data_IF_895720069522
#
_entry.id   IF_895720069522
#
_cell.length_a   1.000
_cell.length_b   1.000
_cell.length_c   1.000
_cell.angle_alpha   90.00
_cell.angle_beta   90.00
_cell.angle_gamma   90.00
#
_symmetry.space_group_name_H-M   'P 1'
#
loop_
_entity.id
_entity.type
_entity.pdbx_description
1 polymer ?
#
# COMPACT_ATOMS: atom_id res chain seq x y z
N UNK A 1 6.33 -10.98 19.23
CA UNK A 1 7.60 -10.11 18.45
C UNK A 1 7.27 -8.22 18.45
N UNK A 2 7.64 -7.62 19.72
CA UNK A 2 6.82 -6.03 19.68
C UNK A 2 7.71 -5.31 19.22
N UNK A 3 6.15 -4.92 17.98
CA UNK A 3 6.83 -4.15 16.32
C UNK A 3 6.96 -2.31 17.04
N UNK A 4 7.04 -2.23 18.31
CA UNK A 4 7.23 -0.74 18.35
C UNK A 4 8.32 -0.20 17.79
N UNK A 5 9.22 -0.72 17.92
CA UNK A 5 10.81 -0.36 17.37
C UNK A 5 10.11 0.85 15.76
N UNK A 6 9.57 -0.12 15.11
CA UNK A 6 9.05 0.81 13.64
C UNK A 6 8.43 2.50 13.85
N UNK A 7 7.84 1.97 14.61
CA UNK A 7 7.30 3.12 15.18
C UNK A 7 8.13 4.33 15.91
N UNK A 8 9.02 3.90 16.49
CA UNK A 8 9.90 4.91 17.25
C UNK A 8 10.59 6.13 16.54
N UNK A 9 10.67 5.92 15.29
CA UNK A 9 11.16 7.12 14.63
C UNK A 9 10.17 8.36 13.79
N UNK A 10 9.00 7.43 13.80
CA UNK A 10 7.68 8.65 13.44
C UNK A 10 6.80 9.36 14.16
N UNK A 11 7.30 10.44 14.88
CA UNK A 11 6.70 11.23 15.93
C UNK A 11 6.27 12.18 14.75
N UNK A 12 4.34 12.14 15.14
CA UNK A 12 3.83 13.17 14.36
C UNK A 12 4.06 14.59 14.80
N UNK A 13 4.53 15.68 13.82
CA UNK A 13 4.79 17.17 14.45
C UNK A 13 3.64 17.36 13.87
N UNK A 14 2.61 18.01 15.32
CA UNK A 14 1.52 18.40 14.60
C UNK A 14 1.06 19.68 14.07
N UNK A 15 0.77 19.18 12.87
CA UNK A 15 0.16 20.18 11.87
C UNK A 15 -0.06 20.50 9.88
N UNK A 16 -1.22 20.22 9.37
CA UNK A 16 -1.42 21.07 8.83
C UNK A 16 -2.90 20.70 8.32
N UNK A 17 -3.93 21.35 8.01
CA UNK A 17 -5.44 21.06 7.39
C UNK A 17 -5.26 20.42 6.44
N UNK A 18 -6.38 19.57 6.08
CA UNK A 18 -7.28 19.24 5.49
C UNK A 18 -7.05 19.04 3.36
N UNK A 19 -7.49 17.62 3.33
CA UNK A 19 -8.08 17.46 2.19
C UNK A 19 -8.10 15.77 2.05
N UNK A 20 -9.25 15.22 2.10
CA UNK A 20 -9.39 14.10 2.01
C UNK A 20 -9.78 13.16 0.31
N UNK A 21 -8.12 12.62 -0.21
CA UNK A 21 -7.80 11.88 -1.01
C UNK A 21 -7.15 10.40 -0.56
N UNK A 22 -7.98 9.44 -1.12
CA UNK A 22 -7.25 8.03 -0.87
C UNK A 22 -6.33 8.55 -1.95
N UNK A 23 -5.26 8.34 -1.58
CA UNK A 23 -3.44 7.93 -2.68
C UNK A 23 -3.76 7.67 -4.31
N UNK A 24 -4.15 8.47 -5.01
CA UNK A 24 -4.63 8.18 -6.28
C UNK A 24 -2.83 7.86 -6.97
N UNK A 25 -2.94 7.23 -8.28
CA UNK A 25 -2.31 7.10 -9.10
C UNK A 25 -1.39 8.20 -9.09
N UNK A 26 -1.73 9.70 -9.15
CA UNK A 26 -1.67 10.93 -9.44
C UNK A 26 -1.11 11.67 -7.89
N UNK A 27 -1.41 11.09 -6.93
CA UNK A 27 -0.64 11.52 -5.77
C UNK A 27 0.62 11.06 -5.85
N UNK A 28 0.46 9.68 -5.75
CA UNK A 28 1.27 8.95 -5.85
C UNK A 28 3.29 9.48 -6.62
N UNK A 29 2.43 9.74 -7.90
CA UNK A 29 3.03 10.58 -8.72
C UNK A 29 3.46 12.38 -8.51
N UNK A 30 2.92 12.91 -7.99
CA UNK A 30 3.03 13.92 -7.54
C UNK A 30 4.32 13.85 -6.37
N UNK A 31 4.17 12.99 -5.51
CA UNK A 31 5.06 12.42 -4.34
C UNK A 31 6.52 12.05 -4.93
N UNK A 32 6.61 11.77 -6.07
CA UNK A 32 7.41 11.34 -6.84
C UNK A 32 8.61 12.54 -7.67
N UNK A 33 7.59 13.39 -8.42
CA UNK A 33 8.19 14.57 -8.77
C UNK A 33 8.31 15.85 -8.15
N UNK A 34 7.98 15.77 -6.45
CA UNK A 34 8.24 16.93 -5.74
C UNK A 34 9.73 16.88 -5.08
N UNK A 35 10.31 15.60 -4.86
CA UNK A 35 11.48 15.48 -4.52
C UNK A 35 13.15 15.95 -5.25
N UNK A 36 13.84 17.10 -4.78
CA UNK A 36 15.09 17.01 -5.48
C UNK A 36 15.90 16.10 -5.70
N UNK A 37 15.67 14.74 -5.82
CA UNK A 37 16.42 13.83 -6.00
C UNK A 37 17.08 13.19 -7.39
N UNK A 38 16.27 13.02 -8.02
CA UNK A 38 15.37 12.41 -9.43
C UNK A 38 16.95 12.36 -10.20
N UNK A 39 17.81 13.01 -10.50
CA UNK A 39 18.98 13.20 -11.89
C UNK A 39 19.79 12.45 -11.37
N UNK A 40 20.75 12.62 -9.71
CA UNK A 40 21.49 12.19 -9.29
C UNK A 40 21.91 10.76 -8.60
N UNK A 41 20.52 10.25 -8.47
CA UNK A 41 20.40 8.82 -8.11
C UNK A 41 20.53 7.88 -9.25
N UNK A 42 20.32 8.32 -10.11
CA UNK A 42 20.12 7.58 -11.49
C UNK A 42 21.95 7.07 -12.38
N UNK A 43 22.99 8.25 -12.02
CA UNK A 43 24.31 7.95 -12.37
C UNK A 43 25.14 6.95 -11.69
N UNK A 44 24.15 6.32 -10.17
CA UNK A 44 25.28 6.19 -8.97
C UNK A 44 25.07 4.56 -9.07
N UNK A 45 24.32 3.59 -10.05
CA UNK A 45 23.65 2.52 -10.23
C UNK A 45 24.65 1.26 -10.56
N UNK A 46 25.65 2.29 -11.55
CA UNK A 46 26.28 1.36 -12.24
C UNK A 46 27.52 0.41 -11.91
N UNK A 47 27.49 0.10 -10.85
CA UNK A 47 29.17 -0.17 -9.86
C UNK A 47 29.06 -1.10 -8.54
N UNK A 48 27.73 -1.43 -8.32
CA UNK A 48 27.36 -2.23 -7.04
C UNK A 48 27.27 -3.32 -7.45
N UNK A 49 27.45 -4.12 -6.43
CA UNK A 49 26.98 -5.71 -6.53
C UNK A 49 25.62 -6.49 -6.14
N UNK A 50 25.38 -6.75 -6.98
CA UNK A 50 23.63 -6.96 -6.56
C UNK A 50 23.68 -7.71 -4.88
N UNK A 51 22.50 -6.55 -4.38
CA UNK A 51 21.53 -6.88 -3.05
C UNK A 51 20.57 -8.68 -2.87
N UNK A 52 21.18 -9.03 -2.11
CA UNK A 52 20.38 -10.91 -2.41
C UNK A 52 19.18 -10.50 -1.61
N UNK A 53 18.71 -9.50 -0.33
CA UNK A 53 17.31 -8.58 -0.18
C UNK A 53 16.90 -8.37 -1.75
N UNK A 54 17.13 -7.29 -2.31
CA UNK A 54 16.50 -7.18 -3.43
C UNK A 54 16.05 -7.71 -4.47
N UNK A 55 17.18 -8.72 -4.96
CA UNK A 55 16.32 -9.86 -5.42
C UNK A 55 15.39 -10.85 -4.62
N UNK A 56 15.19 -10.96 -3.35
CA UNK A 56 14.07 -11.41 -2.89
C UNK A 56 13.10 -10.98 -3.19
N UNK A 57 12.96 -9.62 -2.34
CA UNK A 57 11.71 -8.67 -2.61
C UNK A 57 11.35 -8.53 -3.97
N UNK A 58 11.80 -8.40 -5.22
CA UNK A 58 11.60 -8.45 -6.62
C UNK A 58 10.44 -9.94 -6.68
N UNK A 59 11.28 -10.98 -6.27
CA UNK A 59 10.87 -12.35 -6.44
C UNK A 59 9.18 -11.81 -5.88
N UNK A 60 9.17 -11.59 -4.52
CA UNK A 60 7.95 -11.56 -3.95
C UNK A 60 6.98 -10.94 -4.76
N UNK A 61 7.34 -9.55 -5.10
CA UNK A 61 6.61 -8.64 -6.13
C UNK A 61 6.30 -8.86 -7.35
N UNK A 62 7.20 -9.42 -7.81
CA UNK A 62 6.71 -10.29 -9.23
C UNK A 62 5.59 -11.72 -9.14
N UNK A 63 5.89 -12.20 -7.65
CA UNK A 63 4.64 -13.37 -7.80
C UNK A 63 3.43 -12.93 -7.25
N UNK A 64 3.66 -11.61 -6.79
CA UNK A 64 2.56 -11.22 -6.84
C UNK A 64 1.45 -10.16 -7.85
N UNK A 65 2.36 -9.64 -8.69
CA UNK A 65 1.87 -9.15 -9.50
C UNK A 65 1.29 -9.94 -10.63
N UNK A 66 2.10 -11.22 -10.91
CA UNK A 66 1.26 -12.89 -11.66
C UNK A 66 0.21 -12.62 -11.50
N UNK A 67 0.20 -12.85 -9.99
CA UNK A 67 -1.52 -13.26 -9.20
C UNK A 67 -2.74 -12.36 -9.51
N UNK A 68 -1.91 -11.19 -9.57
CA UNK A 68 -2.92 -9.94 -9.91
C UNK A 68 -3.27 -10.00 -11.56
N UNK A 69 -2.57 -10.19 -12.60
CA UNK A 69 -2.60 -10.79 -13.97
C UNK A 69 -3.66 -11.30 -14.30
N UNK A 70 -3.08 -12.42 -13.66
CA UNK A 70 -4.09 -13.90 -13.44
C UNK A 70 -5.72 -13.89 -13.35
N UNK A 71 -5.82 -13.05 -11.58
CA UNK A 71 -6.88 -12.26 -11.22
C UNK A 71 -7.63 -11.67 -12.62
N UNK A 72 -7.13 -10.96 -12.71
CA UNK A 72 -7.98 -9.97 -13.57
C UNK A 72 -8.78 -10.35 -15.24
N UNK A 73 -7.67 -11.47 -16.05
CA UNK A 73 -7.58 -12.27 -16.76
C UNK A 73 -8.88 -12.94 -16.85
N UNK A 74 -8.89 -13.70 -15.35
CA UNK A 74 -9.94 -15.03 -15.00
C UNK A 74 -11.31 -14.04 -14.64
N UNK A 75 -11.29 -13.02 -13.86
CA UNK A 75 -12.68 -12.07 -13.45
C UNK A 75 -12.67 -11.48 -13.86
N UNK A 76 -13.66 -11.19 -15.05
CA UNK A 76 -13.67 -9.08 -15.80
C UNK A 76 -14.53 -8.53 -14.77
N UNK A 77 -15.34 -9.11 -14.12
CA UNK A 77 -16.71 -7.94 -13.15
C UNK A 77 -16.62 -8.53 -11.77
N UNK A 78 -17.04 -7.70 -11.16
CA UNK A 78 -17.62 -7.77 -9.50
C UNK A 78 -18.57 -7.29 -8.80
N UNK A 79 -19.51 -8.22 -8.11
CA UNK A 79 -20.53 -7.29 -7.58
C UNK A 79 -20.34 -6.51 -6.77
N UNK A 80 -20.93 -5.04 -6.91
CA UNK A 80 -20.33 -3.55 -5.91
C UNK A 80 -21.70 -3.29 -5.16
N UNK A 81 -21.39 -3.65 -3.43
CA UNK A 81 -22.85 -3.25 -2.96
C UNK A 81 -22.47 -1.44 -2.29
N UNK A 82 -23.21 -0.49 -3.02
CA UNK A 82 -23.25 0.78 -2.82
C UNK A 82 -24.19 0.88 -1.54
N UNK A 83 -23.44 1.65 -0.72
CA UNK A 83 -24.17 2.18 0.66
C UNK A 83 -25.48 3.46 0.54
N UNK A 84 -26.53 3.08 1.38
CA UNK A 84 -27.57 3.70 0.87
C UNK A 84 -27.51 5.41 1.23
N UNK A 85 -27.96 5.99 0.09
CA UNK A 85 -27.71 7.55 0.13
C UNK A 85 -28.90 8.31 1.01
N UNK A 86 -28.67 9.41 2.14
CA UNK A 86 -29.64 9.47 3.05
C UNK A 86 -31.07 10.52 2.64
N UNK A 87 -30.84 10.82 1.51
CA UNK A 87 -32.10 11.87 0.48
C UNK A 87 -32.77 10.59 -0.33
N UNK A 88 -32.49 9.22 -0.13
CA UNK A 88 -33.74 7.82 -1.02
C UNK A 88 -34.48 7.93 -0.31
N UNK A 89 -34.88 7.77 1.31
CA UNK A 89 -36.01 7.56 1.99
C UNK A 89 -37.12 8.06 1.26
N UNK A 90 -37.20 9.05 0.78
CA UNK A 90 -39.00 9.37 0.49
C UNK A 90 -39.26 8.71 -0.64
N UNK A 91 -38.27 8.64 -1.79
CA UNK A 91 -38.74 8.20 -3.16
C UNK A 91 -39.08 6.33 -2.84
N UNK A 92 -38.08 5.53 -1.80
CA UNK A 92 -37.76 4.17 -1.60
C UNK A 92 -39.51 3.37 -1.13
N UNK A 93 -40.41 4.45 -0.52
CA UNK A 93 -41.47 4.15 -0.04
C UNK A 93 -43.16 3.94 -1.26
N UNK A 94 -42.37 4.38 -2.39
CA UNK A 94 -43.11 4.33 -3.47
C UNK A 94 -42.62 3.48 -4.62
N UNK A 95 -41.52 3.02 -4.86
CA UNK A 95 -41.12 1.98 -5.58
C UNK A 95 -40.23 0.88 -5.07
N UNK A 96 -40.72 -0.20 -4.36
CA UNK A 96 -40.34 -1.52 -4.01
C UNK A 96 -38.68 -1.89 -4.82
N UNK A 97 -38.08 -1.33 -4.88
CA UNK A 97 -36.70 -1.77 -5.40
C UNK A 97 -35.64 -2.57 -4.70
N UNK A 98 -35.54 -3.86 -4.61
CA UNK A 98 -34.05 -4.71 -3.70
C UNK A 98 -32.84 -3.58 -4.37
N UNK A 99 -31.84 -3.81 -3.16
CA UNK A 99 -30.64 -2.79 -3.34
C UNK A 99 -30.50 -3.53 -5.09
N UNK A 100 -29.60 -2.49 -5.41
CA UNK A 100 -28.91 -2.44 -6.69
C UNK A 100 -27.93 -3.06 -6.87
N UNK A 101 -27.69 -4.83 -7.00
CA UNK A 101 -25.82 -5.24 -6.97
C UNK A 101 -25.84 -4.76 -8.72
N UNK A 102 -24.51 -3.51 -8.68
CA UNK A 102 -23.75 -3.31 -9.73
C UNK A 102 -22.36 -3.96 -9.90
N UNK A 103 -22.30 -4.83 -11.48
CA UNK A 103 -21.51 -5.04 -11.91
C UNK A 103 -20.70 -4.21 -12.34
N UNK A 104 -19.35 -4.09 -11.63
CA UNK A 104 -18.11 -2.95 -12.48
C UNK A 104 -17.06 -3.97 -12.53
N UNK A 105 -16.21 -3.48 -13.78
CA UNK A 105 -15.27 -4.61 -13.89
C UNK A 105 -13.86 -4.44 -13.10
N UNK A 106 -13.76 -5.89 -12.96
CA UNK A 106 -12.18 -5.64 -11.95
C UNK A 106 -11.19 -4.80 -12.47
N UNK A 107 -10.70 -3.92 -11.20
CA UNK A 107 -9.37 -2.91 -11.43
C UNK A 107 -8.59 -3.25 -10.37
N UNK A 108 -7.25 -3.18 -11.15
CA UNK A 108 -5.98 -3.16 -10.85
C UNK A 108 -6.22 -2.29 -9.45
N UNK A 109 -6.55 -1.21 -9.24
CA UNK A 109 -6.63 -0.48 -8.09
C UNK A 109 -7.74 -1.18 -6.77
N UNK A 110 -8.92 -1.66 -7.31
CA UNK A 110 -9.74 -2.94 -6.43
C UNK A 110 -8.91 -3.74 -5.73
N UNK A 111 -7.60 -4.20 -6.33
CA UNK A 111 -7.51 -5.83 -5.93
C UNK A 111 -5.99 -5.03 -5.17
N UNK A 112 -5.51 -3.73 -5.76
CA UNK A 112 -4.49 -2.68 -4.57
C UNK A 112 -5.34 -2.73 -2.94
N UNK A 113 -6.15 -2.38 -3.17
CA UNK A 113 -7.41 -2.24 -2.26
C UNK A 113 -7.30 -3.08 -1.09
N UNK A 114 -7.68 -4.62 -1.32
CA UNK A 114 -7.82 -5.44 -0.94
C UNK A 114 -6.40 -6.06 -0.15
N UNK A 115 -5.44 -5.64 -1.29
CA UNK A 115 -4.38 -6.55 -0.90
C UNK A 115 -3.39 -5.11 0.54
N UNK A 116 -4.12 -3.81 0.40
CA UNK A 116 -3.39 -3.33 1.66
C UNK A 116 -4.15 -3.22 2.74
N UNK A 117 -5.56 -3.84 2.58
CA UNK A 117 -6.19 -4.32 3.91
C UNK A 117 -5.74 -5.31 4.80
N UNK A 118 -4.70 -6.95 4.09
CA UNK A 118 -4.20 -7.54 4.37
C UNK A 118 -2.88 -6.82 5.02
N UNK A 119 -2.19 -5.97 4.11
CA UNK A 119 -0.73 -5.27 4.91
C UNK A 119 -0.85 -4.21 5.88
N UNK A 120 -2.08 -3.78 5.92
CA UNK A 120 -2.39 -3.34 7.37
C UNK A 120 -2.59 -4.00 8.40
N UNK A 121 -3.09 -4.95 8.11
CA UNK A 121 -3.27 -6.16 9.27
C UNK A 121 -2.03 -6.88 10.04
N UNK A 122 -0.73 -6.74 8.84
CA UNK A 122 0.15 -6.67 9.89
C UNK A 122 1.10 -6.24 10.16
N UNK A 123 0.28 -4.72 10.46
CA UNK A 123 0.83 -3.65 11.32
C UNK A 123 -0.13 -3.49 12.07
N UNK A 124 -0.64 -4.07 13.32
CA UNK A 124 -2.25 -3.85 13.69
C UNK A 124 -1.51 -2.27 14.65
N UNK A 125 -2.78 -1.31 14.38
CA UNK A 125 -2.36 0.28 14.97
C UNK A 125 -2.14 -0.38 16.07
N UNK A 126 -1.29 0.49 16.81
CA UNK A 126 -0.75 0.81 18.37
C UNK A 126 -1.92 1.63 19.22
N UNK A 127 -3.07 2.20 18.48
CA UNK A 127 -4.47 2.84 18.59
C UNK A 127 -5.82 3.13 17.55
N UNK A 128 -6.68 3.11 18.33
CA UNK A 128 -8.19 2.52 17.61
C UNK A 128 -8.14 4.30 16.65
N UNK A 129 -7.01 4.95 16.20
CA UNK A 129 -7.10 6.26 15.72
C UNK A 129 -5.99 6.12 14.67
N UNK A 130 -5.51 5.35 14.97
CA UNK A 130 -4.15 4.75 13.83
C UNK A 130 -4.43 4.28 12.92
N UNK A 131 -4.74 4.49 11.62
CA UNK A 131 -4.51 3.24 10.34
C UNK A 131 -3.21 3.27 9.61
N UNK A 132 -3.19 1.76 9.40
CA UNK A 132 -1.70 1.38 8.73
C UNK A 132 -2.52 0.75 7.37
N UNK A 133 -1.55 1.17 6.51
CA UNK A 133 -1.70 0.28 4.95
C UNK A 133 -0.22 0.04 4.54
N UNK A 134 -0.19 -0.95 3.68
CA UNK A 134 0.69 -1.64 3.59
C UNK A 134 0.70 -2.29 2.21
N UNK A 135 1.64 -1.83 1.10
CA UNK A 135 1.21 -2.64 -0.15
C UNK A 135 2.44 -2.39 -1.20
N UNK A 136 2.69 -3.90 -2.23
CA UNK A 136 3.09 -4.08 -3.31
C UNK A 136 2.27 -3.02 -4.58
N UNK A 137 3.25 -1.63 -4.65
CA UNK A 137 2.60 -1.16 -5.92
C UNK A 137 2.87 -2.19 -7.26
N UNK A 138 4.23 -2.38 -7.94
CA UNK A 138 4.61 -2.95 -8.52
C UNK A 138 5.76 -3.74 -8.02
N UNK A 139 6.74 -4.49 -9.35
CA UNK A 139 8.30 -4.83 -9.04
C UNK A 139 8.70 -4.44 -7.82
N UNK A 140 9.55 -2.68 -7.94
CA UNK A 140 10.65 -2.30 -7.47
C UNK A 140 9.69 -1.13 -6.46
N UNK A 141 8.82 -1.17 -6.01
CA UNK A 141 7.67 -0.07 -5.04
C UNK A 141 6.79 -0.60 -4.22
N UNK A 142 7.45 -0.39 -2.82
CA UNK A 142 6.73 -1.20 -2.01
C UNK A 142 6.14 0.58 -0.85
N UNK A 143 5.02 0.34 -0.56
CA UNK A 143 4.42 1.89 0.33
C UNK A 143 3.99 1.30 1.90
N UNK A 144 4.21 1.88 2.85
CA UNK A 144 3.94 2.00 3.90
C UNK A 144 3.41 3.25 4.00
N UNK A 145 1.97 3.53 4.78
CA UNK A 145 0.82 4.50 4.60
C UNK A 145 0.70 4.69 5.86
N UNK A 146 0.81 5.56 7.18
CA UNK A 146 0.32 5.79 8.68
C UNK A 146 -0.76 7.16 8.48
N UNK A 147 -1.94 6.66 8.54
CA UNK A 147 -2.64 7.78 8.92
C UNK A 147 -3.37 8.63 10.47
N UNK A 148 -3.21 9.50 11.05
CA UNK A 148 -4.12 9.51 12.57
C UNK A 148 -5.19 10.35 12.09
N UNK A 149 -6.41 9.57 12.83
CA UNK A 149 -7.40 10.21 12.60
C UNK A 149 -8.07 10.86 13.97
N UNK A 150 -9.45 12.09 13.81
CA UNK A 150 -9.76 12.41 14.33
C UNK A 150 -10.99 11.81 15.25
N UNK A 151 -12.23 12.27 16.14
CA UNK A 151 -13.13 11.27 16.51
C UNK A 151 -14.41 11.28 15.83
N UNK A 152 -14.11 12.19 14.49
CA UNK A 152 -15.30 11.98 13.76
C UNK A 152 -14.86 11.55 12.11
N UNK A 153 -13.27 10.74 12.04
CA UNK A 153 -12.87 10.07 11.24
C UNK A 153 -12.10 11.19 10.00
N UNK A 154 -11.59 12.19 10.37
CA UNK A 154 -10.78 12.87 9.52
C UNK A 154 -9.25 12.77 9.96
N UNK A 155 -8.66 12.60 8.72
CA UNK A 155 -6.77 12.61 8.82
C UNK A 155 -6.99 13.85 9.73
N UNK A 156 -5.40 13.75 10.55
CA UNK A 156 -4.65 15.15 11.35
C UNK A 156 -3.53 15.06 11.35
N UNK A 157 -2.94 13.80 10.76
CA UNK A 157 -1.53 13.92 10.81
C UNK A 157 -1.30 12.41 9.71
N UNK A 158 -0.46 12.56 8.61
CA UNK A 158 -0.27 11.17 7.90
C UNK A 158 1.34 11.49 7.36
N UNK A 159 1.77 10.02 7.34
CA UNK A 159 3.18 9.94 6.49
C UNK A 159 3.20 8.71 5.32
N UNK A 160 3.46 8.62 4.81
CA UNK A 160 3.95 8.27 3.60
C UNK A 160 5.42 7.53 3.61
N UNK A 161 5.74 6.47 3.76
CA UNK A 161 7.49 5.75 3.25
C UNK A 161 7.08 4.95 2.36
N UNK A 162 7.90 5.71 1.36
CA UNK A 162 8.12 4.72 -0.47
C UNK A 162 9.19 3.66 0.34
N UNK A 163 9.09 2.16 -0.17
CA UNK A 163 10.69 1.41 -0.29
C UNK A 163 11.20 1.20 -1.79
N UNK A 164 11.84 1.94 -2.42
CA UNK A 164 12.06 1.41 -3.82
C UNK A 164 13.50 0.32 -4.04
N UNK A 165 13.29 -0.61 -4.51
CA UNK A 165 14.02 -1.47 -4.52
C UNK A 165 14.93 -1.42 -5.89
N UNK A 166 16.20 -1.71 -5.21
CA UNK A 166 17.57 -1.10 -5.94
C UNK A 166 18.68 -2.65 -6.43
N UNK A 167 18.82 -2.48 -7.32
CA UNK A 167 19.84 -3.53 -7.62
C UNK A 167 20.89 -3.77 -6.30
N UNK A 168 21.35 -2.73 -5.95
CA UNK A 168 22.02 -2.98 -4.58
C UNK A 168 21.78 -2.76 -3.33
N UNK A 169 20.50 -2.15 -3.06
CA UNK A 169 19.75 -1.80 -1.72
C UNK A 169 17.95 -1.69 -2.45
N UNK A 170 17.72 -0.94 -0.72
CA UNK A 170 16.37 -0.98 -0.83
C UNK A 170 16.60 0.54 -0.02
N UNK A 171 16.32 1.73 -0.95
CA UNK A 171 15.67 3.09 -0.73
C UNK A 171 14.90 3.36 0.14
N UNK A 172 14.55 3.84 0.96
CA UNK A 172 13.38 4.40 2.43
C UNK A 172 13.70 6.06 2.06
N UNK A 173 12.57 6.23 1.31
CA UNK A 173 11.71 8.11 0.99
C UNK A 173 10.64 7.98 1.81
N UNK A 174 10.74 9.28 2.53
CA UNK A 174 9.79 9.50 3.17
C UNK A 174 9.12 11.19 2.28
N UNK A 175 7.41 10.97 2.66
CA UNK A 175 7.01 12.11 2.83
C UNK A 175 7.23 13.53 3.44
N UNK A 176 7.83 13.02 4.26
CA UNK A 176 8.53 14.01 5.53
C UNK A 176 9.26 14.63 5.19
N UNK A 177 9.93 15.91 4.37
CA UNK A 177 10.75 16.72 3.87
C UNK A 177 12.20 16.61 5.21
N UNK A 178 11.74 16.80 6.23
CA UNK A 178 12.88 16.68 7.08
C UNK A 178 13.71 15.27 7.56
N UNK A 179 12.82 13.95 6.99
CA UNK A 179 13.19 13.11 7.25
C UNK A 179 14.35 12.81 5.75
N UNK A 180 15.69 12.18 6.17
CA UNK A 180 17.09 11.98 4.78
C UNK A 180 16.49 10.80 4.43
N UNK A 181 16.15 10.39 2.67
CA UNK A 181 16.53 9.76 2.48
C UNK A 181 17.47 8.67 2.31
N UNK A 182 17.45 7.12 2.50
CA UNK A 182 18.50 6.42 2.92
C UNK A 182 18.33 5.07 2.25
N UNK A 183 19.08 4.51 2.54
CA UNK A 183 19.19 2.95 1.99
C UNK A 183 18.93 2.17 3.33
N UNK A 184 18.30 1.69 3.48
CA UNK A 184 17.33 0.53 4.84
C UNK A 184 19.01 -0.33 4.88
N UNK A 185 18.84 -0.64 6.37
CA UNK A 185 19.74 -1.51 6.58
C UNK A 185 19.58 -1.87 8.63
N UNK A 186 20.45 -2.95 8.88
CA UNK A 186 20.21 -3.34 10.18
C UNK A 186 19.12 -3.77 10.76
N UNK A 187 18.09 -3.77 11.56
CA UNK A 187 16.89 -3.81 11.89
C UNK A 187 16.20 -3.40 10.98
N UNK A 188 15.69 -2.31 10.81
CA UNK A 188 15.01 -1.95 9.54
C UNK A 188 15.10 -2.92 8.53
N UNK A 189 15.99 -2.92 7.83
CA UNK A 189 15.90 -3.52 7.13
C UNK A 189 15.52 -5.22 6.91
N UNK A 190 15.35 -6.32 8.15
CA UNK A 190 15.09 -7.52 8.70
C UNK A 190 13.54 -7.13 8.79
N UNK A 191 13.20 -5.72 9.35
CA UNK A 191 11.47 -6.05 9.44
C UNK A 191 10.92 -5.82 8.30
N UNK A 192 11.43 -4.96 7.33
CA UNK A 192 10.89 -5.00 5.97
C UNK A 192 10.83 -6.11 5.46
N UNK A 193 12.04 -7.33 5.46
CA UNK A 193 11.83 -8.54 4.86
C UNK A 193 10.76 -9.18 5.68
N UNK A 194 10.68 -9.35 6.80
CA UNK A 194 9.73 -9.82 7.32
C UNK A 194 8.15 -9.43 6.85
N UNK A 195 8.25 -8.00 6.90
CA UNK A 195 6.94 -7.82 6.15
C UNK A 195 6.62 -7.81 4.79
N UNK A 196 7.22 -7.90 4.19
CA UNK A 196 7.29 -8.18 2.40
C UNK A 196 7.06 -9.86 2.17
N UNK A 197 7.58 -10.51 3.00
CA UNK A 197 7.32 -11.82 3.04
C UNK A 197 6.04 -12.16 3.75
N UNK A 198 5.30 -11.82 4.89
CA UNK A 198 4.25 -11.93 5.59
C UNK A 198 3.35 -11.73 4.61
N UNK A 199 3.51 -10.35 3.83
CA UNK A 199 2.15 -10.06 3.00
C UNK A 199 2.60 -10.95 2.05
N UNK A 200 3.61 -11.29 1.34
CA UNK A 200 3.35 -11.87 -0.15
C UNK A 200 2.67 -13.37 0.29
N UNK A 201 3.21 -13.99 1.21
CA UNK A 201 2.64 -15.15 1.61
C UNK A 201 0.89 -15.32 2.24
N UNK A 202 0.56 -13.94 2.97
CA UNK A 202 -0.96 -13.65 2.99
C UNK A 202 -1.45 -13.52 1.50
N UNK A 203 -0.99 -12.64 0.98
CA UNK A 203 -1.60 -12.20 -0.66
C UNK A 203 -2.27 -12.78 -1.57
N UNK A 204 -1.18 -13.82 -1.38
CA UNK A 204 -0.86 -15.22 -2.63
C UNK A 204 -2.27 -16.37 -1.58
N UNK A 205 -1.99 -16.51 -0.78
CA UNK A 205 -2.77 -17.63 -0.17
C UNK A 205 -4.67 -17.23 0.38
N UNK A 206 -4.64 -16.08 0.70
CA UNK A 206 -6.11 -15.38 1.06
C UNK A 206 -6.78 -14.75 -0.09
N UNK A 207 -5.76 -14.07 -0.71
CA UNK A 207 -6.71 -13.46 -1.96
C UNK A 207 -6.87 -14.20 -3.47
N UNK A 208 -5.36 -14.62 -3.77
CA UNK A 208 -4.40 -15.55 -5.07
C UNK A 208 -4.86 -16.75 -4.92
N UNK A 209 -5.45 -17.19 -3.77
CA UNK A 209 -5.46 -19.25 -3.70
C UNK A 209 -5.35 -20.02 -4.72
N UNK A 210 -6.60 -19.87 -5.40
CA UNK A 210 -6.64 -20.47 -6.75
C UNK A 210 -6.06 -20.06 -8.20
N UNK A 211 -5.43 -18.82 -7.91
CA UNK A 211 -5.08 -18.38 -9.32
C UNK A 211 -2.66 -18.74 -9.08
N UNK A 212 -2.43 -18.70 -7.88
CA UNK A 212 -1.13 -18.76 -7.05
C UNK A 212 -0.91 -20.62 -7.56
N UNK A 213 -1.90 -21.60 -7.50
CA UNK A 213 -1.38 -23.15 -7.38
C UNK A 213 -1.38 -23.47 -9.06
N UNK A 214 -1.71 -22.39 -10.01
CA UNK A 214 -1.81 -22.19 -11.73
C UNK A 214 -0.37 -22.00 -12.02
N UNK A 215 0.22 -21.40 -11.27
CA UNK A 215 1.31 -20.45 -11.62
C UNK A 215 2.49 -21.54 -11.53
N UNK A 216 2.31 -22.21 -10.28
CA UNK A 216 3.53 -22.99 -10.01
C UNK A 216 3.66 -24.18 -10.42
#
# INVERSE_FOLDING_TARGET
MSFESFEQNITPLRGSSSDHKTLSSTDLDALYESQPVFEEYQQYQAERTPSPYSKTVREYAENIARAREMRMNRQFFIKVHKPRNPISNVVYRLFNDEPSTQIEPLTTEILLKHESQIGASIFPPARPDVRNEFFNFDRDHWFFHQSLVDSSGNVIDEVTMHYDIQSDGILKVCSNADVSNVIISGQELVHFMDATKIYHDRVLGELYQDDHQLAA
#
